data_IF_282789420938
#
_entry.id   IF_282789420938
#
_cell.length_a   1.000
_cell.length_b   1.000
_cell.length_c   1.000
_cell.angle_alpha   90.00
_cell.angle_beta   90.00
_cell.angle_gamma   90.00
#
_symmetry.space_group_name_H-M   'P 1'
#
loop_
_entity.id
_entity.type
_entity.pdbx_description
1 polymer ?
#
# COMPACT_ATOMS: atom_id res chain seq x y z
N UNK A 1 -4.65 1.30 -18.00
CA UNK A 1 -3.02 0.64 -16.80
C UNK A 1 -2.26 0.75 -17.89
N UNK A 2 -1.47 1.25 -17.36
CA UNK A 2 0.00 1.90 -18.41
C UNK A 2 0.83 0.29 -17.72
N UNK A 3 1.31 -0.06 -18.87
CA UNK A 3 3.00 -1.45 -17.94
C UNK A 3 3.87 -0.66 -19.07
N UNK A 4 5.00 -0.61 -17.95
CA UNK A 4 6.18 -0.26 -17.61
C UNK A 4 7.37 -1.42 -17.72
N UNK A 5 8.36 -1.47 -18.57
CA UNK A 5 9.62 -1.92 -18.24
C UNK A 5 10.59 -1.66 -17.59
N UNK A 6 10.95 -1.68 -16.94
CA UNK A 6 12.44 -1.72 -16.04
C UNK A 6 13.70 -2.16 -16.59
N UNK A 7 14.62 -2.04 -17.04
CA UNK A 7 15.54 -3.14 -17.05
C UNK A 7 16.72 -2.17 -16.21
N UNK A 8 17.74 -2.60 -15.36
CA UNK A 8 18.72 -2.89 -14.35
C UNK A 8 19.82 -3.71 -14.35
N UNK A 9 20.95 -3.06 -14.41
CA UNK A 9 22.12 -3.84 -14.19
C UNK A 9 22.42 -4.08 -12.51
N UNK A 10 22.18 -5.53 -11.89
CA UNK A 10 22.87 -6.17 -10.24
C UNK A 10 23.99 -4.86 -10.33
N UNK A 11 23.85 -4.61 -9.31
CA UNK A 11 24.71 -3.60 -8.13
C UNK A 11 24.91 -2.06 -8.89
N UNK A 12 24.44 -1.52 -9.41
CA UNK A 12 23.71 -0.76 -9.64
C UNK A 12 22.59 0.48 -9.70
N UNK A 13 23.24 1.31 -8.95
CA UNK A 13 22.15 2.50 -8.59
C UNK A 13 20.77 2.67 -9.69
N UNK A 14 19.38 2.57 -9.44
CA UNK A 14 18.41 3.27 -10.45
C UNK A 14 17.52 4.51 -10.11
N UNK A 15 18.10 5.56 -10.90
CA UNK A 15 17.37 6.65 -10.09
C UNK A 15 16.46 6.93 -11.63
N UNK A 16 16.44 6.57 -12.82
CA UNK A 16 15.98 7.03 -13.64
C UNK A 16 14.61 7.00 -14.49
N UNK A 17 13.68 6.52 -13.43
CA UNK A 17 11.95 6.18 -13.86
C UNK A 17 11.28 7.43 -12.98
N UNK A 18 11.11 8.73 -14.03
CA UNK A 18 10.13 9.40 -13.63
C UNK A 18 8.69 9.55 -14.15
N UNK A 19 7.94 9.25 -13.65
CA UNK A 19 6.45 9.33 -14.10
C UNK A 19 5.69 10.59 -13.60
N UNK A 20 5.08 11.19 -14.94
CA UNK A 20 4.12 11.69 -14.78
C UNK A 20 2.66 11.43 -14.82
N UNK A 21 1.86 11.75 -13.86
CA UNK A 21 0.42 11.75 -13.78
C UNK A 21 -0.51 12.31 -13.82
N UNK A 22 -1.51 12.27 -15.20
CA UNK A 22 -2.42 13.26 -15.48
C UNK A 22 -3.86 12.66 -15.20
N UNK A 23 -4.75 12.75 -14.37
CA UNK A 23 -6.19 11.97 -13.96
C UNK A 23 -7.13 12.96 -13.46
N UNK A 24 -7.72 13.45 -14.32
CA UNK A 24 -8.23 13.11 -15.85
C UNK A 24 -7.35 13.55 -16.64
N UNK A 25 -6.92 13.10 -17.99
CA UNK A 25 -6.69 13.64 -18.89
C UNK A 25 -6.37 15.01 -19.25
N UNK A 26 -4.95 15.86 -18.98
CA UNK A 26 -4.91 17.20 -18.62
C UNK A 26 -5.00 17.93 -17.49
N UNK A 27 -5.21 17.06 -16.39
CA UNK A 27 -5.00 17.63 -15.37
C UNK A 27 -4.00 16.68 -14.50
N UNK A 28 -2.94 17.21 -14.47
CA UNK A 28 -1.95 16.29 -13.25
C UNK A 28 -2.44 16.34 -11.60
N UNK A 29 -2.34 14.71 -11.12
CA UNK A 29 -2.62 14.46 -10.20
C UNK A 29 -1.86 15.07 -8.98
N UNK A 30 -2.72 14.97 -7.85
CA UNK A 30 -2.18 15.78 -6.85
C UNK A 30 -1.66 14.42 -6.01
N UNK A 31 -1.06 14.23 -5.41
CA UNK A 31 -0.31 12.57 -4.63
C UNK A 31 -0.29 13.45 -2.59
N UNK A 32 -0.44 14.86 -2.06
CA UNK A 32 -0.35 15.48 -1.23
C UNK A 32 -1.22 14.30 0.26
N UNK A 33 -2.63 14.36 -0.28
CA UNK A 33 -3.10 13.06 0.63
C UNK A 33 -2.84 12.03 0.49
N UNK A 34 -2.29 11.20 -0.67
CA UNK A 34 -2.39 9.93 -0.68
C UNK A 34 -0.76 9.09 -0.04
N UNK A 35 -1.15 8.14 0.75
CA UNK A 35 0.61 7.52 0.30
C UNK A 35 0.58 6.62 -1.30
N UNK A 36 1.81 6.50 -1.14
CA UNK A 36 2.16 5.50 -2.43
C UNK A 36 3.12 4.24 -2.18
N UNK A 37 2.94 3.50 -3.15
CA UNK A 37 3.28 1.88 -2.37
C UNK A 37 3.65 1.22 -4.01
N UNK A 38 5.16 1.03 -4.06
CA UNK A 38 5.59 1.05 -5.13
C UNK A 38 6.04 -0.89 -5.03
N UNK A 39 5.88 -2.21 -4.95
CA UNK A 39 6.20 -3.11 -4.34
C UNK A 39 6.35 -4.16 -5.74
N UNK A 40 7.45 -4.97 -5.69
CA UNK A 40 8.39 -5.72 -6.33
C UNK A 40 7.80 -7.09 -6.08
N UNK A 41 7.40 -7.93 -6.78
CA UNK A 41 7.12 -9.29 -6.72
C UNK A 41 7.13 -10.49 -7.74
N UNK A 42 7.44 -11.37 -7.10
CA UNK A 42 7.57 -12.68 -8.51
C UNK A 42 6.30 -12.92 -9.18
N UNK A 43 4.91 -12.63 -8.17
CA UNK A 43 3.45 -12.97 -9.17
C UNK A 43 2.61 -11.46 -8.77
N UNK A 44 1.68 -11.26 -9.34
CA UNK A 44 0.70 -10.04 -8.85
C UNK A 44 -0.63 -11.02 -8.04
N UNK A 45 -0.47 -11.87 -7.93
CA UNK A 45 -1.80 -12.47 -7.21
C UNK A 45 -0.67 -12.96 -5.89
N UNK A 46 0.68 -13.04 -5.98
CA UNK A 46 1.35 -13.26 -4.64
C UNK A 46 1.18 -12.79 -3.70
N UNK A 47 1.44 -13.00 -2.82
CA UNK A 47 1.11 -12.18 -1.06
C UNK A 47 2.81 -11.84 -0.81
N UNK A 48 3.88 -12.32 -1.26
CA UNK A 48 5.11 -12.11 -0.69
C UNK A 48 5.31 -11.52 -1.73
N UNK A 49 5.95 -10.13 -0.98
CA UNK A 49 6.65 -8.84 -2.00
C UNK A 49 8.28 -8.97 -1.38
N UNK A 50 8.93 -9.27 -2.68
CA UNK A 50 10.54 -9.58 -2.98
C UNK A 50 10.81 -8.19 -2.40
N UNK A 51 10.82 -7.43 -2.67
CA UNK A 51 11.19 -5.54 -2.91
C UNK A 51 10.63 -4.38 -2.43
N UNK A 52 10.82 -3.19 -2.65
CA UNK A 52 10.01 -2.09 -2.87
C UNK A 52 10.81 -1.25 -3.93
N UNK A 53 10.51 -0.32 -4.22
CA UNK A 53 11.20 0.68 -5.22
C UNK A 53 10.93 1.78 -3.96
N UNK A 54 11.95 2.78 -3.77
CA UNK A 54 11.84 3.99 -3.11
C UNK A 54 10.94 5.01 -4.31
N UNK A 55 10.03 5.75 -3.74
CA UNK A 55 9.30 6.33 -3.97
C UNK A 55 9.86 7.85 -3.54
N UNK A 56 9.71 8.96 -4.78
CA UNK A 56 10.12 10.64 -4.34
C UNK A 56 9.12 11.57 -4.78
N UNK A 57 7.84 12.08 -3.82
CA UNK A 57 6.96 13.03 -5.02
C UNK A 57 8.00 14.71 -5.31
N UNK A 58 8.17 14.52 -6.33
CA UNK A 58 8.39 15.73 -7.26
C UNK A 58 7.63 16.78 -6.43
N UNK A 59 8.77 18.22 -6.93
CA UNK A 59 8.35 19.65 -6.19
C UNK A 59 7.18 19.72 -7.27
N UNK A 60 6.86 19.40 -8.65
CA UNK A 60 6.12 19.58 -9.48
C UNK A 60 4.37 18.59 -9.32
N UNK A 61 3.73 19.04 -9.40
CA UNK A 61 2.41 18.23 -9.41
C UNK A 61 2.08 17.15 -10.23
N UNK A 62 1.79 15.70 -9.40
CA UNK A 62 1.95 14.77 -10.65
C UNK A 62 2.96 13.84 -10.73
N UNK A 63 4.34 14.23 -10.82
CA UNK A 63 5.76 13.94 -10.74
C UNK A 63 5.94 13.03 -9.92
N UNK A 64 6.62 12.02 -9.94
CA UNK A 64 6.92 11.05 -9.06
C UNK A 64 8.73 10.23 -9.67
N UNK A 65 9.63 10.19 -9.08
CA UNK A 65 10.71 9.61 -8.64
C UNK A 65 10.34 8.08 -8.75
N UNK A 66 11.09 7.10 -9.11
CA UNK A 66 11.38 5.51 -8.77
C UNK A 66 12.65 5.55 -8.28
N UNK A 67 13.08 4.24 -7.99
CA UNK A 67 14.44 4.50 -7.18
C UNK A 67 14.58 3.27 -6.75
N UNK A 68 15.97 1.93 -7.31
CA UNK A 68 16.71 1.29 -6.23
C UNK A 68 17.93 1.35 -5.91
N UNK A 69 18.36 1.16 -4.86
CA UNK A 69 19.46 1.37 -3.96
C UNK A 69 20.78 -0.09 -4.87
N UNK A 70 21.95 0.16 -5.12
CA UNK A 70 23.08 -0.47 -5.82
C UNK A 70 22.93 -1.97 -5.13
N UNK A 71 22.41 -1.67 -3.60
CA UNK A 71 22.34 -3.33 -2.88
C UNK A 71 21.08 -3.89 -3.03
N UNK A 72 20.03 -3.28 -3.09
CA UNK A 72 18.48 -4.06 -3.64
C UNK A 72 18.70 -4.83 -5.25
N UNK A 73 19.24 -3.84 -6.17
CA UNK A 73 19.72 -4.09 -7.50
C UNK A 73 20.81 -5.50 -7.65
N UNK A 74 21.60 -5.72 -6.92
CA UNK A 74 22.43 -6.71 -6.30
C UNK A 74 21.12 -7.75 -5.83
N UNK A 75 20.49 -7.81 -5.02
CA UNK A 75 20.07 -8.72 -3.33
C UNK A 75 18.92 -9.28 -5.16
N UNK A 76 18.21 -8.34 -5.66
CA UNK A 76 17.25 -8.92 -6.45
C UNK A 76 18.24 -9.63 -7.75
N UNK A 77 19.10 -9.48 -8.40
CA UNK A 77 19.89 -10.62 -9.10
C UNK A 77 20.19 -11.67 -8.83
N UNK A 78 20.60 -12.19 -7.60
CA UNK A 78 21.03 -13.84 -7.31
C UNK A 78 19.92 -14.89 -6.91
N UNK A 79 19.57 -15.36 -8.68
CA UNK A 79 19.01 -16.35 -8.45
C UNK A 79 19.81 -17.27 -9.14
N UNK A 80 20.75 -18.25 -8.13
CA UNK A 80 22.05 -19.10 -8.87
C UNK A 80 21.73 -20.35 -8.99
N UNK A 81 20.20 -20.82 -8.06
CA UNK A 81 19.88 -22.16 -7.37
C UNK A 81 20.11 -23.25 -9.02
N UNK A 82 19.63 -22.53 -10.41
CA UNK A 82 18.79 -23.54 -11.15
C UNK A 82 20.08 -24.32 -12.18
N UNK A 83 21.69 -23.70 -12.05
CA UNK A 83 22.36 -24.67 -13.06
C UNK A 83 23.18 -25.88 -11.77
N UNK A 84 23.31 -25.30 -11.10
CA UNK A 84 24.76 -25.64 -10.23
C UNK A 84 24.23 -26.85 -9.16
N UNK A 85 23.29 -26.58 -8.89
CA UNK A 85 22.55 -27.18 -7.62
C UNK A 85 21.84 -28.64 -7.92
N UNK A 86 21.39 -28.89 -9.40
CA UNK A 86 20.87 -29.74 -9.85
C UNK A 86 21.83 -30.87 -10.67
N UNK A 87 23.54 -29.68 -10.53
CA UNK A 87 24.21 -30.87 -11.10
C UNK A 87 25.70 -31.24 -10.68
N UNK A 88 25.27 -30.80 -8.91
CA UNK A 88 26.04 -31.45 -7.85
C UNK A 88 27.83 -30.82 -8.18
N UNK A 89 27.79 -29.36 -8.93
CA UNK A 89 29.21 -28.69 -8.99
C UNK A 89 29.76 -28.38 -8.30
N UNK A 90 30.92 -28.49 -7.34
CA UNK A 90 31.68 -27.96 -6.36
C UNK A 90 32.21 -26.36 -6.78
N UNK A 91 32.04 -25.65 -6.44
CA UNK A 91 32.90 -23.94 -6.50
C UNK A 91 34.16 -23.71 -6.50
N UNK A 92 35.25 -24.36 -7.50
CA UNK A 92 36.26 -23.85 -7.74
C UNK A 92 36.58 -22.41 -8.62
N UNK A 93 37.48 -21.80 -7.37
CA UNK A 93 38.12 -20.38 -8.12
C UNK A 93 39.01 -19.86 -8.99
N UNK A 94 38.69 -20.92 -10.24
CA UNK A 94 39.09 -20.73 -11.59
C UNK A 94 38.28 -20.98 -13.11
N UNK A 95 36.93 -21.39 -12.24
CA UNK A 95 36.40 -21.31 -13.64
C UNK A 95 35.28 -20.04 -14.45
N UNK A 96 36.00 -18.63 -13.68
CA UNK A 96 35.14 -17.90 -13.93
C UNK A 96 34.86 -17.22 -15.33
N UNK A 97 34.35 -17.82 -16.36
CA UNK A 97 34.34 -17.60 -17.75
C UNK A 97 33.32 -18.28 -18.15
N UNK A 98 31.80 -17.16 -18.16
CA UNK A 98 30.51 -17.14 -18.35
C UNK A 98 29.73 -18.52 -18.02
N UNK A 99 28.84 -18.54 -17.27
CA UNK A 99 28.46 -19.40 -16.94
C UNK A 99 26.65 -19.59 -17.00
N UNK A 100 25.97 -20.45 -18.27
CA UNK A 100 24.47 -20.65 -18.33
C UNK A 100 23.36 -20.20 -17.19
N UNK A 101 23.81 -19.58 -16.04
CA UNK A 101 23.28 -19.01 -14.80
C UNK A 101 22.96 -17.74 -14.99
N UNK A 102 23.73 -16.85 -15.69
CA UNK A 102 23.94 -15.20 -16.15
C UNK A 102 22.30 -15.50 -16.83
N UNK A 103 21.00 -16.12 -16.47
CA UNK A 103 19.58 -15.83 -16.35
C UNK A 103 19.04 -14.40 -15.77
N UNK A 104 18.61 -13.80 -16.81
CA UNK A 104 18.20 -12.04 -16.24
C UNK A 104 16.43 -12.65 -15.52
N UNK A 105 16.98 -12.17 -14.32
CA UNK A 105 15.42 -12.34 -13.27
C UNK A 105 14.61 -11.07 -13.40
N UNK A 106 13.41 -12.11 -14.55
CA UNK A 106 11.92 -10.98 -14.68
C UNK A 106 11.47 -10.67 -13.42
N UNK A 107 10.93 -9.76 -12.92
CA UNK A 107 10.12 -9.97 -11.47
C UNK A 107 8.98 -8.71 -12.27
N UNK A 108 7.70 -8.58 -11.58
CA UNK A 108 6.53 -7.80 -11.27
C UNK A 108 6.54 -6.65 -10.26
N UNK A 109 6.08 -5.84 -11.15
CA UNK A 109 5.82 -4.45 -10.24
C UNK A 109 4.80 -3.69 -10.29
N UNK A 110 4.52 -3.15 -9.10
CA UNK A 110 3.01 -2.31 -9.20
C UNK A 110 3.27 -0.86 -8.78
N UNK A 111 2.89 0.05 -8.47
CA UNK A 111 2.84 1.19 -7.67
C UNK A 111 1.04 1.37 -7.56
N UNK A 112 0.59 1.63 -6.23
CA UNK A 112 -0.44 1.52 -6.16
C UNK A 112 -0.52 2.94 -5.10
N UNK A 113 -1.79 3.81 -5.18
CA UNK A 113 -2.20 5.12 -4.71
C UNK A 113 -3.17 4.62 -3.22
N UNK A 114 -2.23 4.69 -2.32
CA UNK A 114 -3.94 4.85 -1.21
C UNK A 114 -4.29 5.97 -0.56
N UNK A 115 -5.52 6.23 -0.41
CA UNK A 115 -6.35 7.81 -0.56
C UNK A 115 -7.12 7.46 0.58
N UNK A 116 -7.60 8.99 0.55
CA UNK A 116 -9.36 8.65 1.55
C UNK A 116 -10.25 9.46 0.83
N UNK A 117 -11.31 8.87 1.05
CA UNK A 117 -12.64 9.81 0.37
C UNK A 117 -13.82 9.60 1.21
N UNK A 118 -14.19 10.68 1.06
CA UNK A 118 -15.87 11.32 1.49
C UNK A 118 -16.54 10.07 1.48
N UNK A 119 -17.10 9.28 2.90
CA UNK A 119 -18.32 8.15 2.60
C UNK A 119 -19.49 8.92 3.60
N UNK A 120 -20.44 8.95 2.53
CA UNK A 120 -21.89 9.58 2.82
C UNK A 120 -21.55 11.42 3.06
N UNK A 121 -22.33 12.15 3.58
CA UNK A 121 -22.56 13.40 3.64
C UNK A 121 -22.40 14.04 4.87
N UNK A 122 -21.73 13.49 6.13
CA UNK A 122 -21.15 13.51 7.19
C UNK A 122 -21.65 13.02 8.39
N UNK A 123 -21.33 12.96 9.69
CA UNK A 123 -21.45 12.12 10.83
C UNK A 123 -22.77 13.09 11.57
N UNK A 124 -23.62 12.51 11.50
CA UNK A 124 -25.20 13.11 12.69
C UNK A 124 -24.92 12.95 14.04
N UNK A 125 -24.56 11.81 14.72
CA UNK A 125 -24.40 11.58 15.59
C UNK A 125 -22.89 10.43 15.82
N UNK A 126 -22.47 11.00 16.89
CA UNK A 126 -21.56 9.70 17.31
C UNK A 126 -21.93 9.32 19.05
N UNK A 127 -22.95 7.46 19.41
CA UNK A 127 -23.08 7.58 20.28
C UNK A 127 -22.64 6.00 20.73
N UNK A 128 -22.96 5.69 21.85
CA UNK A 128 -22.72 4.39 22.24
C UNK A 128 -23.77 3.09 21.45
N UNK A 129 -23.02 2.25 21.02
CA UNK A 129 -23.55 1.33 20.34
C UNK A 129 -24.02 -0.18 21.18
N UNK A 130 -23.51 -1.38 20.39
CA UNK A 130 -23.59 -2.55 21.15
C UNK A 130 -22.40 -3.15 22.49
N UNK A 131 -23.40 -3.63 23.77
CA UNK A 131 -22.65 -3.49 24.89
C UNK A 131 -21.15 -4.56 23.99
N UNK A 132 -20.03 -4.40 24.05
CA UNK A 132 -19.06 -5.38 24.16
C UNK A 132 -18.91 -6.41 25.48
N UNK A 133 -18.31 -5.84 26.28
CA UNK A 133 -18.36 -6.47 28.03
C UNK A 133 -19.31 -5.04 28.88
N UNK A 134 -19.93 -6.03 29.20
CA UNK A 134 -20.72 -5.46 30.47
C UNK A 134 -20.05 -5.34 31.91
N UNK A 135 -19.37 -6.12 31.70
CA UNK A 135 -18.61 -6.27 33.36
C UNK A 135 -17.22 -5.13 33.41
N UNK A 136 -16.84 -4.33 32.18
CA UNK A 136 -15.54 -3.63 32.15
C UNK A 136 -16.24 -2.08 31.72
N UNK A 137 -17.96 -2.29 31.28
CA UNK A 137 -18.40 -1.29 30.64
C UNK A 137 -18.15 -0.47 29.55
N UNK A 138 -17.72 -1.51 28.92
CA UNK A 138 -17.29 -1.57 27.34
C UNK A 138 -18.50 -1.95 26.28
N UNK A 139 -18.62 -0.65 25.11
CA UNK A 139 -19.49 -1.10 24.39
C UNK A 139 -18.96 -0.12 22.59
N UNK A 140 -19.61 -0.71 21.84
CA UNK A 140 -18.91 -0.12 20.38
C UNK A 140 -19.31 1.08 20.08
N UNK A 141 -18.86 1.95 19.57
CA UNK A 141 -18.87 3.01 19.44
C UNK A 141 -19.69 3.10 17.90
N UNK A 142 -21.16 3.21 18.21
CA UNK A 142 -21.65 3.96 16.93
C UNK A 142 -22.08 5.19 16.29
N UNK A 143 -22.30 5.03 14.95
CA UNK A 143 -21.80 6.39 13.88
C UNK A 143 -22.88 6.52 12.87
N UNK A 144 -23.72 6.88 13.06
CA UNK A 144 -25.15 7.60 12.29
C UNK A 144 -24.42 8.70 11.45
N UNK A 145 -24.99 8.14 9.90
CA UNK A 145 -24.59 9.38 8.98
C UNK A 145 -25.60 9.93 8.34
N UNK A 146 -25.50 11.47 7.90
CA UNK A 146 -26.10 12.38 7.46
C UNK A 146 -27.42 11.39 6.10
N UNK A 147 -26.81 10.48 5.14
CA UNK A 147 -27.00 9.82 4.48
C UNK A 147 -26.49 8.68 4.17
N UNK A 148 -26.55 7.38 3.12
CA UNK A 148 -26.28 6.26 3.38
C UNK A 148 -24.46 6.80 3.20
N UNK A 149 -23.75 5.70 4.18
CA UNK A 149 -22.34 5.80 4.08
C UNK A 149 -21.69 4.60 2.93
N UNK A 150 -22.47 3.56 2.93
CA UNK A 150 -22.09 3.13 1.30
C UNK A 150 -21.22 2.22 1.96
N UNK A 151 -20.28 1.63 3.12
CA UNK A 151 -19.64 1.07 4.48
C UNK A 151 -20.02 -0.32 4.08
N UNK A 152 -18.54 -1.14 3.96
CA UNK A 152 -18.67 -2.55 3.71
C UNK A 152 -18.28 -2.69 5.59
N UNK A 153 -18.66 -4.17 6.40
CA UNK A 153 -17.94 -4.68 7.34
C UNK A 153 -16.37 -4.56 7.13
N UNK A 154 -15.29 -4.80 5.77
CA UNK A 154 -14.04 -5.00 5.53
C UNK A 154 -13.47 -2.96 5.36
N UNK A 155 -14.45 -2.03 5.26
CA UNK A 155 -13.61 -0.86 5.13
C UNK A 155 -13.00 -0.58 5.90
N UNK A 156 -11.41 0.21 5.66
CA UNK A 156 -10.68 0.60 6.99
C UNK A 156 -11.00 2.44 6.57
N UNK A 157 -11.89 2.52 8.24
CA UNK A 157 -12.32 4.34 7.99
C UNK A 157 -11.81 5.00 9.12
N UNK A 158 -11.60 6.87 8.33
CA UNK A 158 -11.30 7.41 9.39
C UNK A 158 -12.56 8.26 9.72
N UNK A 159 -12.45 8.83 10.68
CA UNK A 159 -13.33 9.77 11.70
C UNK A 159 -12.45 11.03 11.73
N UNK A 160 -12.76 11.82 11.09
CA UNK A 160 -11.84 13.29 10.85
C UNK A 160 -13.36 14.81 11.26
N UNK A 161 -12.54 15.28 12.13
CA UNK A 161 -13.84 17.05 12.46
C UNK A 161 -14.68 16.65 13.10
N UNK A 162 -14.74 15.77 14.14
CA UNK A 162 -15.55 15.80 15.15
C UNK A 162 -14.95 16.35 16.16
N UNK A 163 -15.90 16.84 17.31
CA UNK A 163 -16.23 18.19 18.16
C UNK A 163 -15.16 17.31 19.79
N UNK A 164 -14.96 15.57 19.17
CA UNK A 164 -14.38 14.92 20.34
C UNK A 164 -12.86 14.18 19.70
N UNK A 165 -11.56 15.05 20.21
CA UNK A 165 -10.49 14.44 19.67
C UNK A 165 -10.66 13.02 19.45
N UNK A 166 -10.73 12.56 20.76
CA UNK A 166 -10.31 10.79 20.54
C UNK A 166 -11.00 10.39 19.17
N UNK A 167 -11.63 10.81 18.94
CA UNK A 167 -12.44 9.79 17.77
C UNK A 167 -12.13 10.34 16.11
N UNK A 168 -11.33 11.24 16.10
CA UNK A 168 -10.27 11.80 14.75
C UNK A 168 -9.25 10.71 14.85
N UNK A 169 -9.23 9.47 14.43
CA UNK A 169 -8.19 8.44 14.43
C UNK A 169 -8.86 7.35 13.06
N UNK A 170 -8.33 6.83 12.44
CA UNK A 170 -8.14 5.48 11.68
C UNK A 170 -8.42 3.90 12.47
N UNK A 171 -9.85 3.53 11.48
CA UNK A 171 -10.04 2.49 12.61
C UNK A 171 -10.13 0.74 11.06
N UNK A 172 -9.36 0.21 11.87
CA UNK A 172 -8.71 -0.80 10.77
C UNK A 172 -9.69 -1.83 10.04
N UNK A 173 -9.47 -2.55 9.99
CA UNK A 173 -10.18 -3.71 9.00
C UNK A 173 -10.75 -4.80 9.84
N UNK A 174 -11.72 -5.18 9.76
CA UNK A 174 -12.52 -6.14 11.03
C UNK A 174 -13.23 -5.66 11.63
N UNK A 175 -12.71 -3.91 12.12
CA UNK A 175 -13.29 -3.42 13.38
C UNK A 175 -14.64 -2.43 12.80
N UNK A 176 -15.43 -2.75 11.69
CA UNK A 176 -16.66 -2.18 11.33
C UNK A 176 -17.83 -3.41 11.37
N UNK A 177 -19.13 -3.01 12.05
CA UNK A 177 -19.88 -3.79 12.11
C UNK A 177 -21.05 -3.01 11.64
N UNK A 178 -21.69 -3.34 10.11
CA UNK A 178 -22.60 -2.54 9.11
C UNK A 178 -24.09 -2.78 10.18
N UNK A 179 -24.76 -1.87 10.63
CA UNK A 179 -26.13 -1.73 11.37
C UNK A 179 -27.46 -1.60 10.39
N UNK A 180 -27.19 -0.93 9.68
CA UNK A 180 -27.81 0.01 7.74
C UNK A 180 -27.31 0.81 7.55
N UNK A 181 -27.55 1.15 6.42
CA UNK A 181 -27.25 1.78 5.33
C UNK A 181 -26.45 3.09 6.11
N UNK A 182 -27.24 3.79 6.52
CA UNK A 182 -26.91 4.79 7.40
C UNK A 182 -26.56 4.92 8.92
N UNK A 183 -26.06 3.55 9.35
CA UNK A 183 -25.78 3.39 10.75
C UNK A 183 -24.81 2.23 10.82
N UNK A 184 -23.54 2.66 11.73
CA UNK A 184 -22.92 1.44 11.79
C UNK A 184 -21.90 1.37 12.91
N UNK A 185 -21.54 0.59 13.62
CA UNK A 185 -20.79 0.32 15.26
C UNK A 185 -19.05 0.29 14.77
N UNK A 186 -18.17 0.69 15.13
CA UNK A 186 -16.80 0.22 15.55
C UNK A 186 -16.28 -0.24 16.77
N UNK A 187 -15.68 -1.52 16.81
CA UNK A 187 -15.01 -2.29 18.16
C UNK A 187 -14.18 -1.17 18.21
N UNK A 188 -13.78 -0.88 19.67
CA UNK A 188 -12.59 0.32 20.15
C UNK A 188 -11.52 -0.89 20.20
N UNK A 189 -10.28 0.04 19.79
CA UNK A 189 -9.22 -0.40 19.86
C UNK A 189 -8.27 -0.48 21.31
N UNK A 190 -8.98 0.23 21.99
CA UNK A 190 -8.44 0.25 23.39
C UNK A 190 -9.20 0.55 24.62
N UNK A 191 -8.94 0.10 25.53
CA UNK A 191 -9.87 -0.21 26.85
C UNK A 191 -10.85 1.70 27.50
N UNK A 192 -12.00 1.23 27.88
CA UNK A 192 -12.28 2.21 28.24
C UNK A 192 -13.20 3.21 27.10
N UNK A 193 -14.45 3.29 26.94
CA UNK A 193 -15.35 3.39 25.63
C UNK A 193 -15.48 5.28 25.80
N UNK A 194 -14.53 5.92 24.88
CA UNK A 194 -15.02 7.09 24.87
C UNK A 194 -16.48 7.26 23.97
N UNK A 195 -17.47 7.18 24.44
CA UNK A 195 -18.75 7.89 24.10
C UNK A 195 -18.78 9.40 24.74
N UNK A 196 -19.70 10.54 23.94
CA UNK A 196 -19.63 11.55 24.07
C UNK A 196 -21.61 11.98 23.56
N UNK A 197 -22.27 11.91 24.27
CA UNK A 197 -23.65 12.22 24.30
C UNK A 197 -23.78 13.63 23.23
N UNK A 198 -22.27 14.16 22.76
CA UNK A 198 -22.57 15.58 22.30
C UNK A 198 -21.65 15.39 20.84
N UNK A 199 -21.00 14.53 20.50
CA UNK A 199 -20.11 14.19 19.07
C UNK A 199 -20.79 14.09 18.47
N UNK A 200 -20.88 15.71 17.33
CA UNK A 200 -21.60 15.10 16.03
C UNK A 200 -20.24 16.42 15.37
N UNK A 201 -20.86 16.46 13.94
CA UNK A 201 -20.13 17.01 12.73
C UNK A 201 -18.74 16.01 12.70
N UNK A 202 -18.40 16.39 11.33
CA UNK A 202 -17.19 15.09 10.88
C UNK A 202 -17.29 14.60 9.71
N UNK A 203 -16.67 14.04 9.28
CA UNK A 203 -16.89 13.47 8.03
C UNK A 203 -16.19 11.98 8.46
N UNK A 204 -17.03 10.82 7.56
CA UNK A 204 -16.21 9.43 7.38
C UNK A 204 -15.71 9.60 6.39
N UNK A 205 -14.20 9.23 6.22
CA UNK A 205 -13.40 8.76 5.28
C UNK A 205 -13.25 6.85 4.75
N UNK A 206 -13.48 6.70 3.72
CA UNK A 206 -12.99 4.85 2.95
C UNK A 206 -11.74 5.23 3.01
N UNK A 207 -10.76 4.31 3.53
CA UNK A 207 -9.56 4.43 2.70
C UNK A 207 -9.68 3.37 1.27
N UNK A 208 -9.23 3.73 0.20
CA UNK A 208 -9.23 3.32 -0.51
C UNK A 208 -7.93 3.27 -1.64
N UNK A 209 -8.08 1.73 -2.39
CA UNK A 209 -6.58 1.45 -2.81
C UNK A 209 -7.07 1.85 -4.56
N UNK A 210 -6.05 2.27 -5.50
CA UNK A 210 -6.01 2.04 -6.66
C UNK A 210 -4.73 1.62 -7.11
N UNK A 211 -4.60 1.06 -7.82
CA UNK A 211 -3.20 0.67 -8.84
C UNK A 211 -3.37 0.98 -9.97
N UNK A 212 -2.38 2.18 -9.87
CA UNK A 212 -1.85 2.98 -11.02
C UNK A 212 -0.52 2.76 -12.34
N UNK A 213 0.36 1.92 -11.61
CA UNK A 213 1.18 1.37 -12.98
C UNK A 213 0.91 -0.37 -12.32
N UNK A 214 1.47 -0.96 -13.63
CA UNK A 214 1.66 -2.08 -13.50
C UNK A 214 3.30 -2.30 -14.12
N UNK A 215 4.36 -3.17 -13.92
CA UNK A 215 5.33 -3.25 -15.20
C UNK A 215 6.32 -4.67 -14.73
N UNK A 216 7.18 -4.78 -15.14
CA UNK A 216 8.16 -5.54 -15.24
C UNK A 216 9.41 -5.13 -14.98
N UNK A 217 10.34 -5.78 -13.74
CA UNK A 217 11.73 -5.47 -13.87
C UNK A 217 12.67 -6.33 -13.74
N UNK A 218 13.21 -6.19 -15.11
CA UNK A 218 14.70 -7.32 -15.05
C UNK A 218 15.99 -7.02 -14.76
N UNK A 219 16.44 -7.46 -14.16
CA UNK A 219 17.32 -7.57 -13.25
C UNK A 219 18.43 -8.23 -13.99
N UNK A 220 19.52 -7.61 -15.08
CA UNK A 220 20.24 -8.00 -15.45
C UNK A 220 22.28 -8.73 -14.58
N UNK A 221 22.31 -9.68 -14.72
CA UNK A 221 23.49 -10.18 -13.62
C UNK A 221 25.10 -9.51 -14.58
N UNK A 222 25.76 -8.75 -13.32
CA UNK A 222 27.10 -8.25 -13.50
C UNK A 222 28.01 -8.97 -14.03
N UNK A 223 28.18 -9.03 -15.19
CA UNK A 223 29.41 -10.01 -15.51
C UNK A 223 30.84 -9.30 -15.19
N UNK A 224 31.16 -10.16 -14.11
CA UNK A 224 32.17 -9.82 -13.97
C UNK A 224 33.51 -10.42 -14.61
N UNK A 225 34.40 -9.30 -15.67
CA UNK A 225 35.14 -10.62 -16.70
C UNK A 225 36.73 -10.46 -15.52
N UNK A 226 36.93 -11.62 -15.48
CA UNK A 226 38.28 -11.84 -14.42
C UNK A 226 39.32 -11.60 -16.13
#
# INVERSE_FOLDING_TARGET
MESINVTVREGDSFDELYLAFQKPVGTNRDFTGSELIAQIKDSFSGTTVADTFAITKLPTLGHLKLALSASQTEALARDVSLGYVERSLDYGALEQSLDPIDADRVLLWDLKELFYIDAGSGISSISSGTVVDPSLNTTKIRVTTSVDHGLGSNDIVRIAGTSVAGYNTTYTTNTLTIVDNTTFEINPTSGTPLFSSVASGGTVKVLKEDTIVIGTLKVKPRITSI
#
